data_IF_863227057698
#
_entry.id   IF_863227057698
#
_cell.length_a   1.000
_cell.length_b   1.000
_cell.length_c   1.000
_cell.angle_alpha   90.00
_cell.angle_beta   90.00
_cell.angle_gamma   90.00
#
_symmetry.space_group_name_H-M   'P 1'
#
loop_
_entity.id
_entity.type
_entity.pdbx_description
1 polymer ?
#
# COMPACT_ATOMS: atom_id res chain seq x y z
N UNK A 1 -8.91 6.58 20.99
CA UNK A 1 -8.70 5.10 19.81
C UNK A 1 -6.80 5.32 20.37
N UNK A 2 -6.82 4.00 20.22
CA UNK A 2 -5.25 4.10 20.46
C UNK A 2 -4.30 3.67 19.09
N UNK A 3 -3.14 3.87 18.56
CA UNK A 3 -2.67 3.85 17.34
C UNK A 3 -3.63 2.42 16.76
N UNK A 4 -3.32 1.34 17.14
CA UNK A 4 -2.90 0.18 16.87
C UNK A 4 -4.73 -0.08 16.14
N UNK A 5 -6.01 0.84 16.67
CA UNK A 5 -7.26 0.89 16.61
C UNK A 5 -7.23 1.70 15.58
N UNK A 6 -6.95 2.89 15.51
CA UNK A 6 -6.62 3.57 14.28
C UNK A 6 -6.28 3.21 13.07
N UNK A 7 -5.05 2.36 13.28
CA UNK A 7 -4.40 1.59 12.01
C UNK A 7 -5.71 0.70 11.16
N UNK A 8 -5.87 0.04 12.33
CA UNK A 8 -7.17 -1.48 12.11
C UNK A 8 -8.48 -0.77 11.19
N UNK A 9 -8.36 0.49 11.89
CA UNK A 9 -9.86 1.67 11.52
C UNK A 9 -9.63 1.97 9.77
N UNK A 10 -8.46 2.00 9.56
CA UNK A 10 -8.08 2.76 8.42
C UNK A 10 -7.43 1.45 7.21
N UNK A 11 -7.17 0.29 8.16
CA UNK A 11 -7.39 -0.57 6.93
C UNK A 11 -8.59 -1.57 6.22
N UNK A 12 -9.58 -1.22 7.44
CA UNK A 12 -10.89 -1.71 6.94
C UNK A 12 -12.01 -0.63 6.28
N UNK A 13 -11.44 0.60 6.24
CA UNK A 13 -12.44 1.81 5.81
C UNK A 13 -12.36 1.48 4.06
N UNK A 14 -10.90 1.11 4.02
CA UNK A 14 -10.37 0.71 2.19
C UNK A 14 -10.62 -0.49 1.96
N UNK A 15 -10.58 -0.58 0.41
CA UNK A 15 -10.49 -1.75 -0.39
C UNK A 15 -8.79 -1.16 -0.79
N UNK A 16 -7.47 -2.11 -0.85
CA UNK A 16 -6.47 -2.34 -1.38
C UNK A 16 -6.24 -2.50 -2.15
N UNK A 17 -6.37 -1.75 -3.72
CA UNK A 17 -6.31 -2.84 -5.03
C UNK A 17 -7.81 -3.78 -5.30
N UNK A 18 -7.67 -4.91 -5.00
CA UNK A 18 -8.36 -6.35 -4.71
C UNK A 18 -8.37 -6.85 -3.57
N UNK A 19 -7.61 -6.36 -2.56
CA UNK A 19 -7.97 -6.81 -1.40
C UNK A 19 -8.83 -5.82 -0.34
N UNK A 20 -9.28 -6.68 0.97
CA UNK A 20 -10.22 -5.86 2.00
C UNK A 20 -9.29 -6.80 3.30
N UNK A 21 -8.84 -5.69 4.38
CA UNK A 21 -9.07 -6.38 6.02
C UNK A 21 -10.41 -6.83 6.33
N UNK A 22 -10.61 -7.87 6.93
CA UNK A 22 -11.66 -8.14 7.67
C UNK A 22 -11.51 -8.05 9.16
N UNK A 23 -11.46 -7.16 9.51
CA UNK A 23 -11.50 -6.77 11.52
C UNK A 23 -12.21 -6.28 11.78
N UNK A 24 -12.27 -6.44 13.11
CA UNK A 24 -13.38 -6.35 13.73
C UNK A 24 -13.29 -4.33 14.56
N UNK A 25 -13.16 -3.68 13.18
CA UNK A 25 -12.73 -2.44 13.47
C UNK A 25 -13.52 -1.24 12.89
N UNK A 26 -14.19 -0.22 12.99
CA UNK A 26 -14.82 0.69 13.12
C UNK A 26 -14.26 1.41 11.46
N UNK A 27 -14.95 1.57 10.62
CA UNK A 27 -14.48 2.15 9.33
C UNK A 27 -14.53 3.72 9.66
N UNK A 28 -13.63 4.51 9.15
CA UNK A 28 -13.14 6.05 9.31
C UNK A 28 -14.67 6.60 8.35
N UNK A 29 -14.38 6.29 7.10
CA UNK A 29 -15.17 6.68 6.02
C UNK A 29 -16.81 5.87 6.15
N UNK A 30 -18.07 6.67 5.62
CA UNK A 30 -19.07 6.20 5.47
C UNK A 30 -19.36 6.34 3.32
N UNK A 31 -18.32 5.52 2.94
CA UNK A 31 -17.85 5.52 1.65
C UNK A 31 -17.33 4.25 1.36
N UNK A 32 -17.57 3.53 0.52
CA UNK A 32 -17.14 2.68 0.22
C UNK A 32 -16.00 2.53 -1.19
N UNK A 33 -15.00 2.91 -0.67
CA UNK A 33 -13.64 3.39 -1.30
C UNK A 33 -12.61 2.30 -1.52
N UNK A 34 -12.23 2.34 -3.02
CA UNK A 34 -11.10 1.53 -3.30
C UNK A 34 -9.24 2.97 -3.51
N UNK A 35 -8.12 2.42 -3.24
CA UNK A 35 -7.41 2.56 -3.64
C UNK A 35 -6.70 1.44 -4.69
N UNK A 36 -6.12 2.28 -6.23
CA UNK A 36 -5.23 1.21 -6.87
C UNK A 36 -3.80 1.90 -6.93
N UNK A 37 -2.74 0.81 -6.58
CA UNK A 37 -1.46 1.03 -6.57
C UNK A 37 -1.01 0.81 -8.26
N UNK A 38 -1.67 0.07 -9.13
CA UNK A 38 -0.59 -0.89 -9.83
C UNK A 38 -2.07 -0.80 -11.28
N UNK A 39 -1.68 -1.01 -12.42
CA UNK A 39 -2.24 -1.13 -14.00
C UNK A 39 -2.44 -2.80 -14.05
N UNK A 40 -1.75 -3.17 -13.66
CA UNK A 40 -2.07 -5.16 -14.40
C UNK A 40 -3.36 -5.21 -13.64
N UNK A 41 -3.93 -6.31 -14.47
CA UNK A 41 -5.19 -6.67 -14.52
C UNK A 41 -5.25 -7.31 -12.75
N UNK A 42 -4.42 -7.81 -12.39
CA UNK A 42 -4.34 -8.54 -11.05
C UNK A 42 -4.94 -7.92 -9.84
N UNK A 43 -4.33 -6.29 -9.73
CA UNK A 43 -4.77 -5.72 -9.11
C UNK A 43 -6.34 -5.02 -9.36
N UNK A 44 -6.82 -5.56 -9.81
CA UNK A 44 -8.51 -4.78 -10.72
C UNK A 44 -9.24 -6.04 -10.41
N UNK A 45 -10.42 -5.25 -9.54
CA UNK A 45 -11.46 -6.58 -9.16
C UNK A 45 -13.41 -6.10 -10.03
N UNK A 46 -14.06 -6.67 -10.26
CA UNK A 46 -14.97 -6.51 -11.16
C UNK A 46 -16.27 -5.65 -9.87
N UNK A 47 -16.25 -6.03 -8.76
CA UNK A 47 -16.64 -5.04 -7.28
C UNK A 47 -16.16 -3.26 -7.75
N UNK A 48 -15.55 -2.65 -8.29
CA UNK A 48 -15.46 -1.61 -8.80
C UNK A 48 -16.13 -1.29 -9.12
N UNK A 49 -16.76 -1.39 -10.08
CA UNK A 49 -18.34 -0.58 -10.72
C UNK A 49 -19.59 -0.66 -9.13
N UNK A 50 -19.06 -1.16 -8.13
CA UNK A 50 -20.01 -1.10 -6.91
C UNK A 50 -19.54 0.15 -6.14
N UNK A 51 -18.17 0.52 -6.61
CA UNK A 51 -17.69 1.57 -5.10
C UNK A 51 -18.19 3.22 -5.44
N UNK A 52 -18.10 4.20 -4.35
CA UNK A 52 -18.53 5.07 -4.40
C UNK A 52 -17.34 5.87 -4.87
N UNK A 53 -16.38 5.53 -4.61
CA UNK A 53 -14.53 6.27 -5.40
C UNK A 53 -13.81 5.25 -5.42
N UNK A 54 -12.96 5.36 -6.79
CA UNK A 54 -11.64 4.83 -6.55
C UNK A 54 -10.54 5.71 -7.04
N UNK A 55 -9.79 5.73 -6.02
CA UNK A 55 -8.19 6.83 -6.47
C UNK A 55 -7.44 6.09 -6.97
N UNK A 56 -7.07 6.62 -7.97
CA UNK A 56 -6.22 5.76 -8.85
C UNK A 56 -5.00 6.91 -9.03
N UNK A 57 -3.30 6.45 -9.14
CA UNK A 57 -2.67 7.91 -9.53
C UNK A 57 -3.02 8.06 -10.86
N UNK A 58 -2.50 9.25 -11.33
CA UNK A 58 -3.11 10.12 -12.32
C UNK A 58 -2.16 9.66 -13.72
N UNK A 59 -1.38 8.61 -13.29
CA UNK A 59 -0.44 7.92 -14.58
C UNK A 59 -0.74 6.75 -14.76
N UNK A 60 -1.29 5.82 -13.59
CA UNK A 60 -1.81 4.44 -14.25
C UNK A 60 -2.76 4.25 -14.93
N UNK A 61 -2.19 3.20 -15.80
CA UNK A 61 -2.79 2.82 -17.12
C UNK A 61 -4.27 2.29 -16.59
N UNK A 62 -5.76 2.22 -16.68
CA UNK A 62 -6.52 1.46 -16.44
C UNK A 62 -6.99 0.01 -17.44
N UNK A 63 -6.90 -0.94 -17.12
CA UNK A 63 -7.13 -2.02 -17.90
C UNK A 63 -8.20 -2.15 -18.75
N UNK A 64 -8.41 -2.34 -19.99
CA UNK A 64 -9.27 -2.35 -20.86
C UNK A 64 -10.54 -2.63 -20.62
N UNK A 65 -11.40 -3.77 -19.51
CA UNK A 65 -12.41 -3.97 -19.15
C UNK A 65 -12.83 -2.73 -18.35
N UNK A 66 -12.10 -2.10 -17.43
CA UNK A 66 -12.34 -1.13 -16.44
C UNK A 66 -12.80 0.05 -16.86
N UNK A 67 -12.01 0.44 -18.82
CA UNK A 67 -12.24 1.94 -19.21
C UNK A 67 -13.42 2.73 -18.88
N UNK A 68 -14.28 2.50 -18.54
CA UNK A 68 -15.64 2.89 -18.39
C UNK A 68 -16.16 3.13 -17.05
N UNK A 69 -15.72 2.54 -15.74
CA UNK A 69 -15.68 2.98 -14.72
C UNK A 69 -16.05 4.80 -14.45
N UNK A 70 -16.85 5.13 -13.95
CA UNK A 70 -17.47 6.86 -13.91
C UNK A 70 -16.65 7.20 -12.65
N UNK A 71 -16.77 6.34 -11.47
CA UNK A 71 -16.40 7.03 -9.79
C UNK A 71 -15.11 6.71 -9.85
N UNK A 72 -14.10 7.66 -10.53
CA UNK A 72 -12.78 7.73 -10.66
C UNK A 72 -11.99 8.96 -9.84
N UNK A 73 -11.36 9.37 -9.30
CA UNK A 73 -10.65 10.53 -8.73
C UNK A 73 -8.93 10.30 -9.19
N UNK A 74 -8.73 10.85 -10.12
CA UNK A 74 -7.33 10.73 -10.58
C UNK A 74 -6.23 11.64 -10.15
N UNK A 75 -5.50 10.77 -8.83
CA UNK A 75 -4.48 11.75 -8.21
C UNK A 75 -3.11 12.12 -8.36
N UNK A 76 -2.97 13.58 -8.45
CA UNK A 76 -1.57 13.42 -8.38
C UNK A 76 -0.34 13.30 -7.75
N UNK A 77 -0.66 13.99 -6.70
CA UNK A 77 0.13 13.83 -5.84
C UNK A 77 -0.30 13.60 -4.06
N UNK A 78 -1.52 14.15 -3.89
CA UNK A 78 -2.20 14.09 -2.47
C UNK A 78 -3.99 14.64 -3.07
N UNK A 79 -4.26 13.88 -1.67
CA UNK A 79 -5.75 14.29 -2.45
C UNK A 79 -6.54 14.50 -0.66
N UNK A 80 -7.82 14.46 0.00
CA UNK A 80 -8.33 14.46 0.74
C UNK A 80 -9.72 14.47 1.11
N UNK A 81 -9.69 12.88 1.50
CA UNK A 81 -11.19 12.61 1.72
C UNK A 81 -11.77 12.29 2.91
N UNK A 82 -12.87 13.24 3.53
CA UNK A 82 -12.87 13.47 4.90
C UNK A 82 -11.66 13.48 5.91
N UNK A 83 -11.30 12.34 6.33
CA UNK A 83 -11.00 12.31 7.35
C UNK A 83 -9.71 11.62 7.30
N UNK A 84 -9.05 11.15 6.08
CA UNK A 84 -8.37 10.46 5.55
C UNK A 84 -7.61 11.13 4.04
N UNK A 85 -6.42 11.78 4.21
CA UNK A 85 -5.54 11.94 3.68
C UNK A 85 -4.73 11.44 3.08
N UNK A 86 -4.38 10.94 1.54
CA UNK A 86 -3.79 9.91 0.59
C UNK A 86 -2.81 10.87 -0.28
N UNK A 87 -1.48 10.49 0.07
CA UNK A 87 -0.32 10.85 -0.55
C UNK A 87 0.10 9.58 -1.59
N UNK A 88 0.61 10.08 -3.34
CA UNK A 88 1.29 9.22 -3.35
C UNK A 88 3.11 9.52 -3.28
N UNK A 89 3.31 8.18 -3.23
CA UNK A 89 4.98 8.09 -3.19
C UNK A 89 5.41 7.68 -4.17
N UNK A 90 5.37 8.39 -5.60
CA UNK A 90 5.92 8.34 -6.85
C UNK A 90 7.70 8.21 -6.59
N UNK A 91 8.28 8.13 -7.83
CA UNK A 91 9.63 8.07 -8.33
C UNK A 91 9.96 9.11 -7.98
N UNK A 92 9.80 10.50 -7.62
CA UNK A 92 10.37 12.01 -7.52
C UNK A 92 9.65 11.98 -6.15
N UNK A 93 8.94 11.51 -5.31
CA UNK A 93 8.97 11.70 -4.19
C UNK A 93 10.00 10.51 -3.38
N UNK A 94 10.40 9.51 -4.00
CA UNK A 94 11.31 8.56 -3.55
C UNK A 94 13.17 8.93 -3.59
N UNK A 95 12.84 9.76 -4.59
CA UNK A 95 14.49 10.45 -5.11
C UNK A 95 14.54 11.59 -4.74
N UNK A 96 13.67 12.50 -4.17
CA UNK A 96 13.92 13.67 -2.83
C UNK A 96 13.62 13.17 -1.76
N UNK A 97 13.52 12.58 -0.92
CA UNK A 97 13.61 11.68 -0.10
C UNK A 97 14.82 10.87 0.69
N UNK A 98 15.31 9.99 -0.37
CA UNK A 98 15.85 8.85 -0.48
C UNK A 98 17.59 10.03 -0.73
N UNK A 99 17.91 10.75 -2.10
CA UNK A 99 18.62 11.98 -2.45
C UNK A 99 19.79 10.86 -3.32
N UNK A 100 19.18 9.94 -4.09
CA UNK A 100 19.74 9.36 -4.91
C UNK A 100 18.91 9.25 -6.11
N UNK A 101 19.12 8.56 -7.36
CA UNK A 101 18.17 8.29 -8.36
C UNK A 101 17.52 7.15 -8.18
N UNK A 102 16.18 6.76 -8.79
CA UNK A 102 15.10 5.90 -8.64
C UNK A 102 14.69 5.40 -9.90
N UNK A 103 15.70 4.72 -10.65
CA UNK A 103 15.37 4.14 -11.74
C UNK A 103 16.04 2.73 -12.27
N UNK A 104 15.09 1.79 -12.87
CA UNK A 104 13.75 2.22 -12.80
C UNK A 104 13.10 2.71 -11.92
N UNK A 105 11.59 3.24 -12.38
CA UNK A 105 11.01 3.61 -11.59
C UNK A 105 10.34 2.64 -10.52
N UNK A 106 9.55 2.79 -9.37
CA UNK A 106 9.20 1.42 -8.62
C UNK A 106 7.76 0.71 -9.61
N UNK A 107 7.63 -0.67 -9.08
CA UNK A 107 7.02 -1.58 -10.17
C UNK A 107 5.52 -0.67 -9.91
N UNK A 108 4.96 -0.45 -8.84
CA UNK A 108 3.75 0.14 -8.59
C UNK A 108 4.03 1.56 -7.87
N UNK A 109 2.69 2.19 -8.07
CA UNK A 109 2.55 3.31 -6.92
C UNK A 109 2.63 3.23 -5.56
N UNK A 110 3.10 3.46 -4.87
CA UNK A 110 2.41 3.78 -3.69
C UNK A 110 2.17 4.32 -2.63
N UNK A 111 1.30 4.21 -1.63
CA UNK A 111 0.30 5.29 -0.93
C UNK A 111 0.56 5.80 0.52
N UNK A 112 0.63 6.43 0.95
CA UNK A 112 0.87 6.76 2.52
C UNK A 112 -0.86 7.58 2.39
N UNK A 113 -1.56 6.37 3.80
CA UNK A 113 -3.16 7.02 3.87
C UNK A 113 -3.14 7.63 5.27
N UNK A 114 -3.39 8.54 5.60
CA UNK A 114 -3.23 9.28 6.71
C UNK A 114 -4.42 9.42 7.11
N UNK A 115 -4.51 9.16 8.81
CA UNK A 115 -5.53 9.83 9.38
C UNK A 115 -5.86 10.95 10.39
N UNK A 116 -6.22 12.02 9.66
CA UNK A 116 -5.82 13.20 10.60
C UNK A 116 -6.71 13.34 11.75
N UNK A 117 -5.57 13.73 12.96
CA UNK A 117 -6.40 13.63 14.15
C UNK A 117 -5.45 14.43 15.17
N UNK A 118 -6.26 15.18 16.31
CA UNK A 118 -5.80 16.61 16.62
C UNK A 118 -5.13 15.58 17.95
N UNK A 119 -4.84 14.31 18.10
CA UNK A 119 -3.63 13.90 18.92
C UNK A 119 -2.63 13.16 18.03
N UNK A 120 -2.07 13.94 17.22
CA UNK A 120 -1.23 13.63 16.11
C UNK A 120 -1.73 12.62 15.29
N UNK A 121 -0.88 12.23 13.65
CA UNK A 121 -1.67 12.00 12.81
C UNK A 121 -1.16 10.25 12.79
N UNK A 122 -1.80 9.32 12.20
CA UNK A 122 -1.73 7.98 11.77
C UNK A 122 -1.60 7.82 10.80
N UNK A 123 -0.37 7.23 10.28
CA UNK A 123 0.26 6.77 8.91
C UNK A 123 0.31 5.38 8.77
N UNK A 124 -0.40 5.09 7.01
CA UNK A 124 -0.45 3.48 6.71
C UNK A 124 0.52 4.09 5.71
N UNK A 125 1.32 3.15 4.92
CA UNK A 125 2.25 3.03 3.72
C UNK A 125 1.55 1.83 2.79
N UNK A 126 0.80 1.40 2.01
CA UNK A 126 0.61 0.68 1.04
C UNK A 126 1.45 0.46 0.16
N UNK A 127 2.22 -0.56 -0.27
CA UNK A 127 2.69 -0.73 -1.24
C UNK A 127 2.11 -2.35 -2.03
N UNK A 128 1.27 -1.66 -2.95
CA UNK A 128 0.83 -3.17 -3.55
C UNK A 128 1.10 -4.38 -4.63
N UNK A 129 2.27 -3.69 -5.15
CA UNK A 129 3.27 -4.29 -5.75
C UNK A 129 4.56 -4.46 -5.74
N UNK A 130 5.19 -5.44 -5.90
CA UNK A 130 6.98 -5.13 -6.27
C UNK A 130 7.75 -5.82 -7.09
N UNK A 131 9.05 -5.15 -7.30
CA UNK A 131 10.05 -5.90 -8.15
C UNK A 131 11.71 -6.24 -6.82
N UNK A 132 12.23 -7.63 -6.90
CA UNK A 132 13.48 -7.04 -6.35
C UNK A 132 13.73 -6.08 -5.84
N UNK A 133 14.34 -5.44 -6.22
CA UNK A 133 14.92 -3.65 -6.38
C UNK A 133 13.77 -3.24 -5.27
N UNK A 134 12.70 -2.95 -5.79
CA UNK A 134 11.81 -1.99 -5.22
C UNK A 134 12.14 -2.49 -3.49
N UNK A 135 12.14 -3.53 -3.24
CA UNK A 135 12.43 -4.53 -1.56
C UNK A 135 13.09 -3.62 -0.81
N UNK A 136 14.41 -3.07 -1.24
CA UNK A 136 15.79 -2.39 -1.15
C UNK A 136 15.45 -0.95 -0.69
N UNK A 137 14.31 -0.85 -2.09
CA UNK A 137 13.74 1.27 -2.03
C UNK A 137 12.92 1.02 -1.29
N UNK A 138 12.40 0.30 -0.39
CA UNK A 138 11.50 0.40 0.07
C UNK A 138 11.77 0.45 1.74
N UNK A 139 12.56 -0.63 1.74
CA UNK A 139 13.97 -0.36 3.00
C UNK A 139 14.34 0.79 3.26
N UNK A 140 15.19 1.42 1.89
CA UNK A 140 15.62 2.88 2.55
C UNK A 140 14.26 4.01 2.72
N UNK A 141 13.10 3.70 2.03
CA UNK A 141 12.41 4.85 2.18
C UNK A 141 12.04 4.77 3.53
N UNK A 142 11.56 3.49 4.47
CA UNK A 142 10.65 3.05 5.72
C UNK A 142 11.53 3.87 7.21
N UNK A 143 13.00 3.52 6.68
CA UNK A 143 14.31 4.01 7.25
C UNK A 143 14.16 5.51 7.39
N UNK A 144 14.59 6.30 6.10
CA UNK A 144 14.45 7.55 6.25
C UNK A 144 13.12 7.91 6.83
N UNK A 145 12.19 7.40 6.69
CA UNK A 145 10.46 8.04 7.10
C UNK A 145 11.04 8.43 8.95
N UNK A 146 11.34 7.11 9.46
CA UNK A 146 11.74 6.90 10.85
C UNK A 146 13.02 8.04 10.80
N UNK A 147 13.92 7.82 10.64
CA UNK A 147 14.93 9.03 10.70
C UNK A 147 14.52 10.54 10.80
N UNK A 148 13.75 11.02 10.13
CA UNK A 148 12.99 12.54 9.89
C UNK A 148 11.84 12.34 10.68
N UNK A 149 11.33 12.06 11.53
CA UNK A 149 10.39 11.77 12.51
C UNK A 149 8.86 11.69 11.59
N UNK A 150 9.03 11.24 10.61
CA UNK A 150 7.84 10.84 9.67
C UNK A 150 7.17 9.65 10.03
N UNK A 151 6.97 9.30 11.61
CA UNK A 151 6.77 8.10 11.70
C UNK A 151 5.48 7.17 11.26
N UNK A 152 5.48 6.09 10.79
CA UNK A 152 4.83 4.98 10.24
C UNK A 152 4.38 3.99 10.70
N UNK A 153 2.88 3.93 10.96
CA UNK A 153 2.08 3.05 11.92
C UNK A 153 1.85 1.64 11.23
N UNK A 154 1.62 1.73 9.93
CA UNK A 154 1.33 0.54 9.62
C UNK A 154 2.02 0.27 8.41
N UNK A 155 2.44 -0.61 8.10
CA UNK A 155 2.92 -1.10 6.52
C UNK A 155 1.91 -1.95 6.15
N UNK A 156 1.67 -2.50 4.09
CA UNK A 156 1.14 -2.98 3.43
C UNK A 156 2.06 -3.49 2.38
N UNK A 157 2.67 -4.95 2.66
CA UNK A 157 3.20 -5.39 1.62
C UNK A 157 2.57 -6.60 0.35
N UNK A 158 2.89 -6.95 -0.97
CA UNK A 158 2.60 -8.29 -1.30
C UNK A 158 2.88 -9.12 -0.63
N UNK A 159 2.57 -10.27 -0.53
CA UNK A 159 2.79 -12.01 0.21
C UNK A 159 2.98 -12.74 -1.30
N UNK A 160 4.15 -12.90 -1.74
CA UNK A 160 4.18 -13.58 -3.22
C UNK A 160 4.64 -15.34 -2.78
N UNK A 161 3.58 -16.22 -3.47
CA UNK A 161 3.79 -17.39 -3.38
C UNK A 161 5.00 -18.49 -3.65
N UNK A 162 5.89 -17.74 -4.41
CA UNK A 162 6.45 -17.80 -5.56
C UNK A 162 6.18 -17.59 -7.18
N UNK A 163 7.16 -16.50 -7.33
CA UNK A 163 7.11 -15.49 -8.82
C UNK A 163 8.27 -15.62 -9.55
N UNK A 164 8.00 -15.86 -11.16
CA UNK A 164 9.39 -15.90 -11.31
C UNK A 164 9.06 -14.55 -12.58
N UNK A 165 8.33 -13.87 -12.13
CA UNK A 165 8.37 -12.68 -12.89
C UNK A 165 8.64 -11.36 -11.91
N UNK A 166 8.73 -10.24 -11.58
CA UNK A 166 9.21 -9.38 -11.14
C UNK A 166 10.68 -9.27 -11.05
N UNK A 167 11.50 -9.22 -11.56
CA UNK A 167 12.95 -8.86 -11.76
C UNK A 167 13.56 -9.92 -10.95
N UNK A 168 13.28 -11.30 -10.17
CA UNK A 168 13.55 -12.08 -9.79
C UNK A 168 13.99 -13.16 -10.91
N UNK A 169 14.84 -14.01 -11.03
CA UNK A 169 14.95 -15.38 -11.91
C UNK A 169 14.77 -16.73 -10.82
N UNK A 170 14.78 -16.43 -9.55
CA UNK A 170 14.17 -17.38 -8.27
C UNK A 170 13.49 -17.04 -7.94
N UNK A 171 12.72 -18.12 -7.73
CA UNK A 171 11.06 -18.23 -7.75
C UNK A 171 10.79 -17.40 -6.37
N UNK A 172 11.28 -17.76 -5.03
CA UNK A 172 11.26 -17.15 -4.29
C UNK A 172 11.69 -16.11 -3.50
N UNK A 173 12.89 -15.27 -4.82
CA UNK A 173 14.00 -14.37 -3.75
C UNK A 173 12.90 -13.08 -3.46
N UNK A 174 11.85 -12.77 -4.11
CA UNK A 174 11.67 -11.41 -4.00
C UNK A 174 10.63 -11.92 -2.48
N UNK A 175 10.07 -12.89 -2.50
CA UNK A 175 8.82 -13.84 -1.21
C UNK A 175 10.05 -13.10 0.06
N UNK A 176 11.28 -14.00 0.15
CA UNK A 176 12.16 -13.83 1.22
C UNK A 176 12.67 -12.19 1.42
N UNK A 177 13.07 -11.67 0.60
CA UNK A 177 13.34 -10.29 0.75
C UNK A 177 12.35 -9.47 1.46
N UNK A 178 10.80 -9.67 1.26
CA UNK A 178 9.33 -8.78 1.92
C UNK A 178 9.65 -9.38 3.04
N UNK A 179 9.53 -10.80 3.34
CA UNK A 179 9.80 -11.07 4.98
C UNK A 179 11.09 -10.77 5.81
N UNK A 180 12.11 -10.59 5.10
CA UNK A 180 13.08 -10.03 5.76
C UNK A 180 13.13 -8.49 5.73
N UNK A 181 12.52 -7.66 5.11
CA UNK A 181 12.03 -6.52 5.31
C UNK A 181 10.90 -5.77 6.22
N UNK A 182 9.80 -7.04 6.02
CA UNK A 182 9.20 -7.11 7.42
C UNK A 182 9.23 -7.29 8.67
N UNK A 183 9.97 -8.48 9.01
CA UNK A 183 10.74 -8.74 9.94
C UNK A 183 11.68 -7.41 10.41
N UNK A 184 12.65 -6.74 10.24
CA UNK A 184 12.96 -5.73 9.98
C UNK A 184 12.24 -4.13 10.63
N UNK A 185 11.30 -4.33 9.61
CA UNK A 185 10.58 -3.09 10.00
C UNK A 185 9.54 -3.40 11.55
N UNK A 186 8.85 -4.05 11.83
CA UNK A 186 8.08 -5.03 12.75
C UNK A 186 9.28 -4.45 14.02
N UNK A 187 10.22 -5.17 14.21
CA UNK A 187 11.67 -5.34 14.68
C UNK A 187 12.58 -4.00 15.67
N UNK A 188 12.90 -2.88 14.05
CA UNK A 188 13.78 -1.81 14.58
C UNK A 188 12.46 -0.81 14.66
N UNK A 189 11.29 -0.80 14.24
CA UNK A 189 10.75 0.48 14.49
C UNK A 189 8.55 -0.31 14.91
N UNK A 190 8.07 -1.15 15.62
CA UNK A 190 7.45 -0.81 15.86
C UNK A 190 6.00 -1.14 15.30
N UNK A 191 6.02 -1.60 14.06
CA UNK A 191 5.04 -1.35 13.01
C UNK A 191 3.96 -2.44 12.83
N UNK A 192 2.31 -1.74 12.84
CA UNK A 192 1.67 -2.71 12.21
C UNK A 192 1.60 -3.32 11.44
N UNK A 193 2.08 -4.77 10.79
CA UNK A 193 2.44 -5.43 9.20
C UNK A 193 1.10 -6.10 8.67
N UNK A 194 0.33 -5.42 7.47
CA UNK A 194 -0.02 -6.02 7.02
C UNK A 194 -0.17 -6.53 5.19
N UNK A 195 -0.50 -7.92 5.54
CA UNK A 195 -0.44 -8.35 4.15
C UNK A 195 -1.50 -8.82 2.81
N UNK A 196 -0.81 -8.41 2.09
CA UNK A 196 -1.96 -8.72 0.50
C UNK A 196 -1.33 -9.90 -0.39
N UNK A 197 -2.18 -10.91 -0.14
CA UNK A 197 -1.88 -12.52 -0.31
C UNK A 197 -2.16 -12.30 -1.96
N UNK A 198 -0.86 -12.59 -2.65
CA UNK A 198 -0.76 -13.17 -4.06
C UNK A 198 -0.22 -14.84 -4.24
N UNK A 199 -0.73 -15.70 -4.13
CA UNK A 199 -2.21 -15.74 -3.30
C UNK A 199 -1.75 -16.11 -1.87
N UNK A 200 -0.18 -16.43 -0.98
CA UNK A 200 0.01 -16.95 0.19
C UNK A 200 -0.13 -15.69 1.09
N UNK A 201 -0.85 -16.52 1.99
CA UNK A 201 -0.99 -15.89 3.59
C UNK A 201 0.36 -15.65 4.12
N UNK A 202 0.83 -14.58 4.31
CA UNK A 202 2.50 -14.25 5.29
C UNK A 202 1.80 -14.88 6.46
N UNK A 203 3.06 -15.79 7.37
CA UNK A 203 3.29 -15.82 8.42
C UNK A 203 3.88 -14.54 9.55
N UNK A 204 4.64 -13.57 8.44
CA UNK A 204 5.51 -12.46 8.99
C UNK A 204 4.50 -11.58 9.63
N UNK A 205 2.63 -11.13 8.80
CA UNK A 205 2.14 -10.42 9.33
C UNK A 205 1.28 -10.73 10.09
N UNK A 206 0.73 -9.16 10.74
CA UNK A 206 -0.02 -9.17 11.86
C UNK A 206 -1.67 -9.94 11.35
N UNK A 207 -2.03 -8.93 10.20
CA UNK A 207 -2.94 -9.35 9.27
C UNK A 207 -2.78 -9.24 7.92
N UNK A 208 -3.82 -10.53 7.57
CA UNK A 208 -3.78 -10.37 6.02
C UNK A 208 -4.98 -10.20 5.41
N UNK A 209 -4.92 -9.87 4.08
CA UNK A 209 -6.29 -9.09 3.74
C UNK A 209 -6.60 -10.23 2.86
N UNK A 210 -8.13 -10.48 2.64
CA UNK A 210 -8.62 -10.91 1.84
C UNK A 210 -8.59 -11.14 0.32
N UNK A 211 -8.33 -11.41 -0.93
CA UNK A 211 -9.03 -11.16 -2.44
C UNK A 211 -10.57 -11.61 -2.62
N UNK A 212 -11.13 -10.23 -2.90
CA UNK A 212 -12.66 -10.15 -2.96
C UNK A 212 -12.95 -10.32 -4.50
#
# INVERSE_FOLDING_TARGET
MNVDEAVESILVSLQWDRWRFMLPAKPILNLNLAVVSHGHMDHWHRNFYQKDLLLIPWRVKMPKPYRNLRNILRVYRSERIERLEFQQVDRRVLERLLNYPVDPAPHAYWWIVEKQEIKGDVRVLFIGDMNVRDVNVARDFIRTMFERSLTLHGVLFPSFGGVSSHGSRIPREISMLIRELAYEVKDDYDVMLGALPHPVTAEWADVNAVKI
#
